data_IF_185516539749
#
_entry.id   IF_185516539749
#
_cell.length_a   1.000
_cell.length_b   1.000
_cell.length_c   1.000
_cell.angle_alpha   90.00
_cell.angle_beta   90.00
_cell.angle_gamma   90.00
#
_symmetry.space_group_name_H-M   'P 1'
#
loop_
_entity.id
_entity.type
_entity.pdbx_description
1 polymer ?
#
# COMPACT_ATOMS: atom_id res chain seq x y z
N UNK A 1 -11.28 -31.31 7.01
CA UNK A 1 -9.58 -30.88 7.06
C UNK A 1 -9.59 -29.63 8.43
N UNK A 2 -8.69 -30.17 9.24
CA UNK A 2 -8.41 -29.61 10.78
C UNK A 2 -7.54 -27.95 10.00
N UNK A 3 -8.61 -26.96 10.51
CA UNK A 3 -8.52 -25.67 10.64
C UNK A 3 -7.05 -26.02 11.49
N UNK A 4 -5.77 -25.58 11.22
CA UNK A 4 -4.22 -25.80 11.97
C UNK A 4 -4.61 -23.56 12.06
N UNK A 5 -5.06 -23.31 13.12
CA UNK A 5 -5.26 -22.36 13.86
C UNK A 5 -3.76 -21.80 14.52
N UNK A 6 -2.79 -21.42 13.85
CA UNK A 6 -1.25 -21.44 14.54
C UNK A 6 -1.76 -20.49 15.06
N UNK A 7 -0.60 -20.22 16.00
CA UNK A 7 -0.65 -18.53 16.75
C UNK A 7 0.68 -18.08 15.41
N UNK A 8 1.04 -16.36 15.76
CA UNK A 8 1.45 -15.97 15.02
C UNK A 8 3.14 -16.50 15.07
N UNK A 9 3.34 -16.27 16.52
CA UNK A 9 4.86 -16.91 16.37
C UNK A 9 4.69 -18.60 15.97
N UNK A 10 4.50 -19.24 16.39
CA UNK A 10 4.22 -20.54 15.62
C UNK A 10 4.51 -20.69 14.32
N UNK A 11 3.87 -19.69 13.67
CA UNK A 11 3.78 -19.28 12.49
C UNK A 11 5.13 -18.62 11.67
N UNK A 12 5.86 -18.30 12.49
CA UNK A 12 7.14 -17.22 12.07
C UNK A 12 8.17 -18.45 12.47
N UNK A 13 8.16 -19.36 13.27
CA UNK A 13 9.22 -20.46 13.76
C UNK A 13 9.16 -21.42 12.33
N UNK A 14 7.88 -21.56 12.06
CA UNK A 14 7.62 -22.17 11.04
C UNK A 14 8.04 -21.69 9.55
N UNK A 15 8.12 -20.37 9.35
CA UNK A 15 8.20 -19.99 8.33
C UNK A 15 9.65 -19.79 8.55
N UNK A 16 10.37 -19.48 9.64
CA UNK A 16 11.89 -19.78 9.81
C UNK A 16 12.74 -20.83 9.19
N UNK A 17 11.97 -22.10 9.46
CA UNK A 17 12.38 -23.70 8.91
C UNK A 17 12.11 -23.76 6.80
N UNK A 18 11.28 -22.94 6.47
CA UNK A 18 10.93 -22.85 5.13
C UNK A 18 9.88 -24.24 5.12
N UNK A 19 8.92 -24.13 6.34
CA UNK A 19 8.18 -25.00 5.75
C UNK A 19 6.70 -24.72 5.05
N UNK A 20 6.48 -25.15 3.66
CA UNK A 20 5.73 -24.96 3.00
C UNK A 20 4.26 -24.59 3.36
N UNK A 21 4.04 -25.20 4.85
CA UNK A 21 2.86 -25.31 5.08
C UNK A 21 2.06 -24.30 5.90
N UNK A 22 3.71 -23.67 6.56
CA UNK A 22 3.48 -22.00 7.29
C UNK A 22 3.64 -21.37 6.46
N UNK A 23 4.32 -20.58 5.93
CA UNK A 23 4.25 -20.32 4.66
C UNK A 23 2.97 -20.03 4.17
N UNK A 24 2.37 -20.79 3.40
CA UNK A 24 1.05 -20.74 3.05
C UNK A 24 -0.14 -20.40 4.06
N UNK A 25 0.02 -20.90 4.88
CA UNK A 25 -1.09 -20.10 5.90
C UNK A 25 -0.68 -18.27 6.25
N UNK A 26 0.44 -18.42 6.68
CA UNK A 26 0.82 -17.07 7.16
C UNK A 26 0.39 -16.28 5.73
N UNK A 27 1.13 -16.65 4.83
CA UNK A 27 0.39 -15.56 3.25
C UNK A 27 -1.17 -15.77 3.13
N UNK A 28 -1.76 -16.74 3.20
CA UNK A 28 -3.53 -16.82 3.13
C UNK A 28 -3.95 -15.94 4.64
N UNK A 29 -3.56 -15.98 5.79
CA UNK A 29 -3.82 -15.03 7.05
C UNK A 29 -3.55 -13.63 6.67
N UNK A 30 -2.65 -13.30 6.02
CA UNK A 30 -1.97 -11.79 6.11
C UNK A 30 -1.98 -11.43 4.60
N UNK A 31 -2.36 -11.84 3.36
CA UNK A 31 -2.77 -11.40 2.40
C UNK A 31 -3.73 -9.88 2.04
N UNK A 32 -4.96 -10.32 2.93
CA UNK A 32 -5.83 -9.77 3.08
C UNK A 32 -5.65 -7.44 3.56
N UNK A 33 -4.40 -7.92 4.47
CA UNK A 33 -3.77 -6.75 4.94
C UNK A 33 -2.53 -5.83 4.30
N UNK A 34 -1.35 -7.25 3.74
CA UNK A 34 -1.02 -6.60 2.26
C UNK A 34 -1.65 -6.12 1.57
N UNK A 35 -2.32 -6.68 0.83
CA UNK A 35 -3.22 -6.29 -0.42
C UNK A 35 -4.02 -4.57 -0.16
N UNK A 36 -4.69 -4.72 0.81
CA UNK A 36 -4.64 -3.39 1.60
C UNK A 36 -3.59 -2.02 1.15
N UNK A 37 -2.59 -2.09 2.16
CA UNK A 37 -1.88 -1.44 1.55
C UNK A 37 -1.24 -1.18 0.38
N UNK A 38 -1.17 -2.49 0.28
CA UNK A 38 -0.96 -2.01 -1.96
C UNK A 38 -1.40 -1.60 -2.71
N UNK A 39 -2.85 -1.77 -2.81
CA UNK A 39 -3.99 -1.04 -3.00
C UNK A 39 -3.94 0.48 -2.80
N UNK A 40 -3.39 0.90 -1.96
CA UNK A 40 -2.79 2.74 -1.50
C UNK A 40 -2.28 3.36 -2.29
N UNK A 41 -1.14 2.66 -3.07
CA UNK A 41 -0.10 2.89 -3.63
C UNK A 41 -0.24 2.59 -5.01
N UNK A 42 -0.70 1.06 -4.96
CA UNK A 42 -0.86 0.93 -7.02
C UNK A 42 -1.55 1.84 -7.71
N UNK A 43 -2.07 2.00 -9.24
CA UNK A 43 -2.65 2.04 -9.97
C UNK A 43 -3.96 1.61 -9.75
N UNK A 44 -3.78 0.14 -10.24
CA UNK A 44 -5.05 -1.20 -10.00
C UNK A 44 -4.82 -2.58 -9.22
N UNK A 45 -5.73 -2.80 -9.36
CA UNK A 45 -6.08 -4.54 -8.70
C UNK A 45 -4.31 -5.22 -8.97
N UNK A 46 -3.70 -5.20 -10.22
CA UNK A 46 -2.85 -6.67 -11.20
C UNK A 46 -1.51 -5.35 -10.56
N UNK A 47 -1.40 -4.76 -10.48
CA UNK A 47 -0.17 -3.67 -10.27
C UNK A 47 -0.01 -3.80 -8.56
N UNK A 48 -1.40 -3.60 -7.91
CA UNK A 48 -1.25 -3.96 -6.29
C UNK A 48 -0.41 -5.23 -6.20
N UNK A 49 -1.22 -6.75 -6.86
CA UNK A 49 -0.96 -8.15 -6.96
C UNK A 49 0.61 -8.14 -6.75
N UNK A 50 1.35 -7.73 -7.92
CA UNK A 50 2.92 -7.27 -7.77
C UNK A 50 3.44 -7.06 -6.86
N UNK A 51 2.63 -5.68 -6.08
CA UNK A 51 3.46 -5.43 -4.76
C UNK A 51 3.21 -6.54 -3.49
N UNK A 52 2.51 -7.49 -3.63
CA UNK A 52 1.84 -8.08 -2.54
C UNK A 52 3.62 -9.09 -2.64
N UNK A 53 3.04 -9.94 -3.68
CA UNK A 53 3.71 -11.02 -4.38
C UNK A 53 5.44 -10.43 -3.85
N UNK A 54 5.82 -9.48 -4.32
CA UNK A 54 7.09 -9.28 -4.53
C UNK A 54 7.63 -8.76 -2.98
N UNK A 55 6.22 -8.35 -1.80
CA UNK A 55 6.64 -8.20 -0.29
C UNK A 55 6.82 -9.74 0.36
N UNK A 56 5.72 -10.64 0.18
CA UNK A 56 5.67 -11.46 0.99
C UNK A 56 6.83 -12.51 0.11
N UNK A 57 7.66 -12.56 -0.76
CA UNK A 57 9.08 -12.87 -1.44
C UNK A 57 9.75 -12.28 -0.27
N UNK A 58 9.87 -10.84 0.10
CA UNK A 58 10.85 -10.36 0.67
C UNK A 58 11.04 -10.72 1.98
N UNK A 59 9.07 -11.08 2.93
CA UNK A 59 9.35 -11.42 3.61
C UNK A 59 10.05 -12.69 4.36
N UNK A 60 9.58 -13.14 3.49
CA UNK A 60 10.29 -15.02 3.86
C UNK A 60 11.47 -14.97 3.60
N UNK A 61 12.06 -14.21 2.38
CA UNK A 61 14.03 -13.99 2.26
C UNK A 61 14.52 -13.24 3.15
N UNK A 62 13.73 -12.66 4.44
CA UNK A 62 14.22 -11.51 5.34
C UNK A 62 13.91 -12.53 6.77
N UNK A 63 12.57 -13.32 7.25
CA UNK A 63 12.18 -14.01 7.59
C UNK A 63 13.03 -14.08 8.99
N UNK A 64 14.29 -14.42 8.74
CA UNK A 64 15.38 -15.26 9.96
C UNK A 64 16.06 -14.08 10.76
N UNK A 65 15.71 -12.58 10.07
CA UNK A 65 16.28 -11.35 10.98
C UNK A 65 15.08 -11.37 12.14
N UNK A 66 13.68 -11.20 11.72
CA UNK A 66 12.55 -11.30 12.40
C UNK A 66 12.67 -11.59 13.80
N UNK A 67 12.37 -10.62 14.88
CA UNK A 67 12.73 -10.93 16.29
C UNK A 67 11.04 -10.85 16.72
N UNK A 68 11.26 -11.69 18.20
CA UNK A 68 9.81 -11.83 18.81
C UNK A 68 9.51 -10.76 18.94
N UNK A 69 9.62 -9.85 19.47
CA UNK A 69 9.27 -8.85 20.21
C UNK A 69 8.53 -7.42 19.03
N UNK A 70 9.15 -8.09 17.78
CA UNK A 70 8.62 -6.99 16.70
C UNK A 70 7.17 -7.35 16.54
N UNK A 71 6.26 -6.48 16.20
CA UNK A 71 4.59 -6.78 15.71
C UNK A 71 4.69 -7.62 14.40
N UNK A 72 4.29 -8.90 14.10
CA UNK A 72 4.16 -9.07 12.25
C UNK A 72 3.32 -8.15 11.50
N UNK A 73 2.80 -7.34 12.01
CA UNK A 73 1.80 -6.81 11.02
C UNK A 73 2.85 -5.49 10.93
N UNK A 74 3.46 -4.66 11.66
CA UNK A 74 4.15 -3.87 11.90
C UNK A 74 5.50 -3.95 10.93
N UNK A 75 6.46 -5.56 10.87
CA UNK A 75 7.16 -5.70 9.92
C UNK A 75 6.53 -6.14 8.23
N UNK A 76 5.60 -6.58 7.93
CA UNK A 76 4.90 -6.66 7.10
C UNK A 76 4.38 -5.48 6.86
N UNK A 77 4.34 -4.27 7.14
CA UNK A 77 3.66 -2.85 6.56
C UNK A 77 5.22 -2.19 6.20
N UNK A 78 6.38 -2.47 6.87
CA UNK A 78 7.44 -1.85 6.83
C UNK A 78 7.87 -2.26 5.10
N UNK A 79 7.89 -3.89 5.38
CA UNK A 79 8.40 -4.60 3.73
C UNK A 79 7.64 -3.81 2.67
N UNK A 80 6.44 -4.13 3.05
CA UNK A 80 5.15 -3.95 1.92
C UNK A 80 5.10 -2.01 1.29
N UNK A 81 5.63 -1.17 2.12
CA UNK A 81 5.33 0.19 1.61
C UNK A 81 6.87 0.34 0.93
N UNK A 82 7.81 -0.44 1.79
CA UNK A 82 9.40 0.05 1.00
C UNK A 82 8.96 -0.87 -0.29
N UNK A 83 8.54 -1.78 -0.29
CA UNK A 83 8.08 -2.45 -1.94
C UNK A 83 7.26 -1.62 -2.87
N UNK A 84 6.46 -1.16 -1.89
CA UNK A 84 5.77 0.52 -3.00
C UNK A 84 6.34 1.29 -3.46
N UNK A 85 7.26 1.81 -2.78
CA UNK A 85 8.32 2.83 -3.16
C UNK A 85 9.11 2.11 -3.92
N UNK A 86 9.83 0.90 -3.88
CA UNK A 86 10.42 0.41 -5.30
C UNK A 86 9.79 0.25 -6.08
N UNK A 87 8.57 -0.04 -6.34
CA UNK A 87 7.67 -0.56 -7.42
C UNK A 87 7.43 1.04 -7.94
N UNK A 88 7.24 1.78 -7.14
CA UNK A 88 6.77 3.08 -8.22
C UNK A 88 8.12 3.42 -8.58
N UNK A 89 8.96 3.89 -8.23
CA UNK A 89 10.51 4.02 -8.34
C UNK A 89 10.74 3.10 -9.95
N UNK A 90 10.69 2.26 -9.96
CA UNK A 90 11.00 0.88 -11.30
C UNK A 90 9.46 1.99 -12.69
N UNK A 91 8.59 1.75 -12.00
CA UNK A 91 7.50 2.90 -13.21
C UNK A 91 7.71 4.01 -13.16
N UNK A 92 8.00 4.95 -12.56
CA UNK A 92 8.45 5.85 -13.31
C UNK A 92 9.23 6.26 -14.50
N UNK A 93 10.35 5.27 -14.16
CA UNK A 93 11.32 5.29 -15.13
C UNK A 93 10.99 5.04 -16.34
N UNK A 94 9.60 4.18 -16.33
CA UNK A 94 9.46 3.73 -17.95
C UNK A 94 8.13 4.23 -18.63
N UNK A 95 7.52 5.21 -17.41
CA UNK A 95 6.23 6.33 -17.78
C UNK A 95 7.00 7.21 -18.63
N UNK A 96 8.49 8.11 -18.16
CA UNK A 96 9.26 8.96 -18.40
C UNK A 96 9.70 8.82 -19.99
N UNK A 97 9.61 7.78 -20.22
CA UNK A 97 10.04 6.85 -21.26
C UNK A 97 8.47 7.12 -22.59
N UNK A 98 7.40 6.64 -21.97
CA UNK A 98 6.50 6.42 -22.60
C UNK A 98 5.37 7.51 -22.15
N UNK A 99 5.21 8.71 -22.68
CA UNK A 99 4.42 9.41 -22.58
C UNK A 99 2.76 8.72 -23.59
N UNK A 100 2.13 8.55 -22.50
CA UNK A 100 0.92 7.79 -23.15
C UNK A 100 -0.23 8.21 -22.01
N UNK A 101 -1.23 8.88 -21.77
CA UNK A 101 -2.54 9.25 -21.06
C UNK A 101 -3.04 7.46 -20.59
N UNK A 102 -2.70 7.65 -19.54
CA UNK A 102 -3.97 6.28 -18.92
C UNK A 102 -5.00 6.78 -18.08
N UNK A 103 -5.80 6.14 -18.39
CA UNK A 103 -7.55 5.92 -17.73
C UNK A 103 -7.23 4.98 -16.59
N UNK A 104 -7.87 5.86 -15.54
CA UNK A 104 -7.88 5.29 -14.05
C UNK A 104 -8.72 4.13 -14.14
N UNK A 105 -8.87 2.50 -14.20
CA UNK A 105 -9.77 1.93 -13.82
C UNK A 105 -10.05 1.53 -12.24
N UNK A 106 -11.66 1.63 -12.01
CA UNK A 106 -11.97 1.83 -10.88
C UNK A 106 -12.49 0.22 -10.58
N UNK A 107 -11.23 -0.12 -9.34
CA UNK A 107 -11.84 -1.67 -8.95
C UNK A 107 -12.68 -1.38 -7.65
N UNK A 108 -13.63 -2.26 -7.59
CA UNK A 108 -14.23 -2.32 -6.47
C UNK A 108 -14.43 -3.91 -6.22
N UNK A 109 -14.10 -3.87 -4.57
CA UNK A 109 -14.91 -5.12 -3.99
C UNK A 109 -14.32 -4.50 -2.54
N UNK A 110 -14.44 -4.67 -1.05
CA UNK A 110 -15.09 -5.56 0.11
C UNK A 110 -15.82 -4.96 1.01
N UNK A 111 -17.37 -5.00 1.18
CA UNK A 111 -17.84 -4.86 1.98
C UNK A 111 -18.33 -4.37 3.47
N UNK A 112 -19.63 -4.22 3.85
CA UNK A 112 -20.56 -3.39 4.29
C UNK A 112 -20.04 -2.24 5.74
N UNK A 113 -20.79 -0.90 5.09
CA UNK A 113 -20.82 0.16 6.02
C UNK A 113 -19.58 1.10 6.56
N UNK A 114 -18.63 0.41 7.76
CA UNK A 114 -17.26 1.13 7.65
C UNK A 114 -16.59 0.69 6.11
N UNK A 115 -16.64 -0.03 5.65
CA UNK A 115 -15.69 -0.26 4.72
C UNK A 115 -16.07 0.31 3.64
N UNK A 116 -17.19 1.48 3.35
CA UNK A 116 -18.10 1.91 2.08
C UNK A 116 -17.07 3.01 2.42
N UNK A 117 -16.92 3.82 3.04
CA UNK A 117 -16.22 4.66 3.51
C UNK A 117 -14.57 5.05 3.57
N UNK A 118 -13.83 3.29 3.43
CA UNK A 118 -13.04 3.77 3.77
C UNK A 118 -12.49 3.28 2.03
N UNK A 119 -13.39 2.74 1.39
CA UNK A 119 -13.42 2.59 -0.58
C UNK A 119 -13.62 3.57 -0.97
N UNK A 120 -14.58 4.26 -0.03
CA UNK A 120 -14.28 5.71 -1.40
C UNK A 120 -13.94 6.93 -0.88
N UNK A 121 -12.92 6.77 0.02
CA UNK A 121 -11.73 7.30 -0.08
C UNK A 121 -10.47 6.86 -0.42
N UNK A 122 -10.31 5.41 -0.92
CA UNK A 122 -8.79 4.94 -1.63
C UNK A 122 -9.70 5.11 -2.90
N UNK A 123 -10.56 5.37 -3.54
CA UNK A 123 -11.15 5.56 -5.02
C UNK A 123 -10.93 7.19 -5.15
N UNK A 124 -11.27 8.32 -4.12
CA UNK A 124 -10.72 9.65 -3.93
C UNK A 124 -9.45 9.77 -4.15
N UNK A 125 -8.52 9.09 -3.51
CA UNK A 125 -6.93 8.68 -3.49
C UNK A 125 -6.28 8.62 -4.84
N UNK A 126 -6.96 7.31 -5.56
CA UNK A 126 -6.50 6.79 -6.76
C UNK A 126 -6.95 8.02 -7.81
N UNK A 127 -7.61 8.86 -7.52
CA UNK A 127 -7.63 10.19 -8.69
C UNK A 127 -6.53 11.54 -8.70
N UNK A 128 -5.69 11.33 -7.51
CA UNK A 128 -4.37 12.04 -7.69
C UNK A 128 -3.49 11.64 -8.11
N UNK A 129 -2.65 12.33 -9.34
CA UNK A 129 -1.39 12.47 -9.83
C UNK A 129 -0.58 11.34 -9.17
N UNK A 130 -0.07 10.64 -9.01
CA UNK A 130 0.77 9.46 -8.79
C UNK A 130 1.93 10.02 -7.99
N UNK A 131 2.67 10.67 -7.81
CA UNK A 131 3.93 11.58 -7.57
C UNK A 131 2.70 12.46 -5.81
N UNK A 132 1.75 12.72 -6.16
CA UNK A 132 1.06 13.58 -5.14
C UNK A 132 0.77 12.24 -4.30
N UNK A 133 -0.02 11.24 -4.50
CA UNK A 133 -0.52 10.13 -4.29
C UNK A 133 0.29 9.39 -3.53
N UNK A 134 1.02 9.31 -3.72
CA UNK A 134 3.32 8.35 -2.96
C UNK A 134 3.27 9.56 -1.95
N UNK A 135 3.67 10.88 -2.19
CA UNK A 135 3.81 11.66 -0.87
C UNK A 135 2.59 11.35 0.06
N UNK A 136 1.08 11.66 -0.65
CA UNK A 136 0.57 12.01 0.59
C UNK A 136 0.36 10.84 1.70
N UNK A 137 0.72 9.46 1.03
CA UNK A 137 0.44 8.13 1.64
C UNK A 137 1.59 8.47 2.93
N UNK A 138 2.87 8.26 2.45
CA UNK A 138 4.09 8.22 3.18
C UNK A 138 3.70 9.42 4.53
N UNK A 139 3.63 10.73 3.87
CA UNK A 139 3.32 11.37 4.94
C UNK A 139 2.25 11.29 6.55
N UNK A 140 0.89 10.99 5.36
CA UNK A 140 -0.35 11.21 6.77
C UNK A 140 -0.37 9.89 7.29
N UNK A 141 -0.21 8.74 6.50
CA UNK A 141 -0.39 7.50 6.57
C UNK A 141 0.88 6.85 7.44
N UNK A 142 1.98 7.15 6.54
CA UNK A 142 3.24 6.35 7.02
C UNK A 142 3.73 7.25 8.35
N UNK A 143 4.13 8.44 8.38
CA UNK A 143 4.64 9.26 9.26
C UNK A 143 6.09 9.43 8.70
N UNK A 144 6.22 9.96 7.34
CA UNK A 144 7.75 9.85 7.13
C UNK A 144 7.78 11.85 7.04
N UNK A 145 8.87 11.80 7.07
CA UNK A 145 9.27 13.14 7.25
C UNK A 145 9.28 13.96 5.75
N UNK A 146 9.22 15.01 5.37
CA UNK A 146 9.50 15.91 3.94
C UNK A 146 10.87 15.19 3.70
N UNK A 147 11.64 14.74 4.18
CA UNK A 147 13.30 14.91 3.96
C UNK A 147 13.19 13.74 4.13
N UNK A 148 12.63 12.63 4.84
CA UNK A 148 12.45 10.89 4.45
C UNK A 148 12.31 10.81 2.99
N UNK A 149 11.11 11.59 2.63
CA UNK A 149 10.24 11.35 1.34
C UNK A 149 11.12 11.77 0.02
N UNK A 150 11.63 13.17 0.42
CA UNK A 150 12.41 13.50 -0.76
C UNK A 150 13.97 12.36 -0.83
N UNK A 151 14.81 12.11 -0.11
CA UNK A 151 15.76 10.77 -0.55
C UNK A 151 14.61 9.76 -0.95
N UNK A 152 13.64 9.16 -0.39
CA UNK A 152 13.23 7.79 -1.05
C UNK A 152 12.62 7.97 -2.54
N UNK A 153 12.02 9.40 -2.71
CA UNK A 153 11.92 9.36 -4.31
C UNK A 153 12.55 10.07 -4.79
N UNK A 154 13.66 10.63 -4.73
CA UNK A 154 14.82 11.29 -5.61
C UNK A 154 14.04 12.50 -5.76
N UNK A 155 13.54 13.82 -5.18
CA UNK A 155 13.16 14.96 -5.23
C UNK A 155 13.65 15.89 -4.15
N UNK A 156 13.45 17.13 -4.54
CA UNK A 156 14.02 17.86 -3.10
C UNK A 156 12.62 18.22 -2.07
N UNK A 157 13.16 18.24 -0.93
CA UNK A 157 11.67 18.77 0.00
C UNK A 157 10.91 19.61 -0.01
N UNK A 158 11.00 20.57 -0.79
CA UNK A 158 10.24 21.64 -1.52
C UNK A 158 9.45 20.83 -2.17
N UNK A 159 9.53 20.62 -3.29
CA UNK A 159 8.82 19.40 -3.86
C UNK A 159 7.66 18.37 -3.31
N UNK A 160 8.31 17.85 -2.05
CA UNK A 160 7.39 16.99 -1.15
C UNK A 160 6.23 17.82 -0.37
N UNK A 161 7.05 18.95 0.48
CA UNK A 161 5.59 19.99 0.80
C UNK A 161 4.57 19.99 -0.43
N UNK A 162 5.10 20.48 -1.80
CA UNK A 162 3.86 20.90 -3.06
C UNK A 162 3.13 20.19 -3.08
N UNK A 163 4.00 18.92 -3.70
CA UNK A 163 2.92 17.69 -3.91
C UNK A 163 1.66 17.37 -2.62
N UNK A 164 2.37 17.28 -1.56
CA UNK A 164 1.37 17.16 -0.39
C UNK A 164 0.27 18.45 -0.14
N UNK A 165 0.75 19.73 -0.67
CA UNK A 165 -0.31 20.70 -0.31
C UNK A 165 -1.62 20.34 -1.40
N UNK A 166 -0.90 20.15 -3.04
CA UNK A 166 -1.57 20.00 -3.48
C UNK A 166 -2.86 18.49 -3.88
N UNK A 167 -2.22 17.61 -3.30
CA UNK A 167 -2.70 16.32 -2.88
C UNK A 167 -4.33 16.28 -1.73
N UNK A 168 -3.72 17.27 -0.73
CA UNK A 168 -4.81 17.99 0.25
C UNK A 168 -5.89 18.70 -0.07
N UNK A 169 -5.13 19.58 -1.22
CA UNK A 169 -6.41 20.43 -2.27
C UNK A 169 -6.94 19.34 -2.54
N UNK A 170 -6.80 18.63 -3.99
CA UNK A 170 -7.45 17.71 -4.40
C UNK A 170 -8.13 16.42 -3.93
N UNK A 171 -7.74 16.00 -2.85
CA UNK A 171 -8.53 15.33 -2.10
C UNK A 171 -9.81 16.06 -1.34
N UNK A 172 -9.64 17.60 -0.72
CA UNK A 172 -10.30 18.11 -0.02
C UNK A 172 -11.86 18.19 -1.24
N UNK A 173 -11.57 18.63 -2.29
CA UNK A 173 -12.64 19.13 -3.16
C UNK A 173 -13.09 17.65 -3.90
N UNK A 174 -12.44 16.62 -3.79
CA UNK A 174 -12.91 14.99 -4.28
C UNK A 174 -14.22 15.06 -3.36
N UNK A 175 -13.62 14.96 -1.93
CA UNK A 175 -14.46 14.47 -0.94
C UNK A 175 -16.04 15.54 -1.05
N UNK A 176 -16.07 16.59 -1.11
CA UNK A 176 -16.39 17.73 -0.98
C UNK A 176 -17.77 17.42 -2.49
N UNK A 177 -17.15 16.80 -3.03
CA UNK A 177 -18.24 16.64 -4.81
C UNK A 177 -18.81 15.39 -4.42
N UNK A 178 -17.64 14.12 -3.67
CA UNK A 178 -18.44 13.26 -3.78
C UNK A 178 -19.58 13.52 -2.35
N UNK A 179 -19.70 14.24 -1.40
CA UNK A 179 -20.84 13.96 -0.13
C UNK A 179 -21.65 15.28 -0.97
N UNK A 180 -21.83 16.34 -1.58
CA UNK A 180 -22.81 16.64 -2.21
C UNK A 180 -23.32 15.77 -3.15
N UNK A 181 -22.75 14.55 -3.95
CA UNK A 181 -23.63 14.04 -4.66
C UNK A 181 -24.69 13.11 -4.12
N UNK A 182 -24.47 12.28 -2.88
CA UNK A 182 -24.67 11.47 -2.04
C UNK A 182 -26.16 12.53 -1.46
N UNK A 183 -25.61 13.80 -0.59
CA UNK A 183 -27.21 14.32 0.26
C UNK A 183 -27.77 15.40 -1.09
N UNK A 184 -27.75 15.35 -2.16
CA UNK A 184 -28.22 15.30 -3.31
C UNK A 184 -29.32 14.05 -3.70
N UNK A 185 -29.41 13.19 -3.11
CA UNK A 185 -30.06 12.47 -3.28
C UNK A 185 -31.38 11.84 -2.56
#
# INVERSE_FOLDING_TARGET
>A
MKHLDWSDEELIVGCKRKSAKHEEVFFKRYYGYVMGISLSYAKDRDLAQEIVNDSFLKFFSSIKSFEEFQSVKSWLRRITVNTAIDFYRKNKRFQDQRDINDQVEIFHEVGALSQMAYEDLLKLIHLLPPDQKLVFNLYEVEGYSHREIAEEMKITESSSRVYLARAKSKLRDLVQFHLNEYAGR
#
